data_IF_908583812664
#
_entry.id   IF_908583812664
#
_cell.length_a   1.000
_cell.length_b   1.000
_cell.length_c   1.000
_cell.angle_alpha   90.00
_cell.angle_beta   90.00
_cell.angle_gamma   90.00
#
_symmetry.space_group_name_H-M   'P 1'
#
loop_
_entity.id
_entity.type
_entity.pdbx_description
1 polymer ?
#
# COMPACT_ATOMS: atom_id res chain seq x y z
N UNK A 1 13.07 22.98 2.17
CA UNK A 1 12.82 22.03 1.31
C UNK A 1 13.14 21.54 0.78
N UNK A 2 13.50 19.85 1.67
CA UNK A 2 14.35 18.75 0.87
C UNK A 2 14.12 17.96 -0.55
N UNK A 3 15.38 17.97 -1.10
CA UNK A 3 15.27 17.91 -3.02
C UNK A 3 14.05 16.34 -3.14
N UNK A 4 13.70 16.18 -3.82
CA UNK A 4 12.15 15.05 -3.99
C UNK A 4 13.35 14.65 -4.97
N UNK A 5 13.96 13.49 -4.44
CA UNK A 5 14.52 12.26 -6.29
C UNK A 5 13.50 11.37 -6.42
N UNK A 6 12.78 11.28 -6.19
CA UNK A 6 11.84 10.59 -7.00
C UNK A 6 9.97 10.39 -6.09
N UNK A 7 9.21 10.36 -6.82
CA UNK A 7 7.87 10.20 -7.01
C UNK A 7 6.85 9.22 -7.26
N UNK A 8 6.17 7.84 -6.68
CA UNK A 8 5.79 6.77 -7.24
C UNK A 8 4.07 7.51 -6.91
N UNK A 9 3.41 7.42 -7.74
CA UNK A 9 1.60 7.57 -8.22
C UNK A 9 1.01 6.22 -8.14
N UNK A 10 0.01 6.21 -8.33
CA UNK A 10 -1.22 5.50 -8.30
C UNK A 10 -1.39 5.54 -9.77
N UNK A 11 -1.56 4.33 -10.37
CA UNK A 11 -2.27 4.23 -11.66
C UNK A 11 -3.84 3.79 -11.61
N UNK A 12 -4.24 5.09 -12.73
CA UNK A 12 -5.39 5.61 -12.66
C UNK A 12 -6.48 4.30 -12.49
N UNK A 13 -5.75 3.92 -14.11
CA UNK A 13 -7.01 2.34 -14.24
C UNK A 13 -6.92 1.16 -13.24
N UNK A 14 -5.58 0.96 -12.24
CA UNK A 14 -5.30 0.08 -11.33
C UNK A 14 -6.34 0.32 -10.34
N UNK A 15 -6.79 1.34 -10.24
CA UNK A 15 -7.12 1.81 -9.06
C UNK A 15 -8.95 2.00 -9.11
N UNK A 16 -9.21 2.23 -10.52
CA UNK A 16 -10.69 2.15 -11.09
C UNK A 16 -11.05 0.65 -10.76
N UNK A 17 -10.21 -0.33 -11.39
CA UNK A 17 -10.32 -1.67 -11.31
C UNK A 17 -10.51 -2.40 -9.64
N UNK A 18 -9.54 -1.97 -8.84
CA UNK A 18 -9.66 -2.35 -7.68
C UNK A 18 -10.83 -1.57 -7.01
N UNK A 19 -11.37 -0.58 -7.28
CA UNK A 19 -12.67 0.11 -6.20
C UNK A 19 -13.99 -0.55 -6.83
N UNK A 20 -13.93 -1.20 -8.40
CA UNK A 20 -15.02 -1.69 -9.23
C UNK A 20 -14.95 -2.66 -8.33
N UNK A 21 -13.85 -3.76 -8.25
CA UNK A 21 -14.24 -4.86 -7.54
C UNK A 21 -14.54 -5.08 -6.05
N UNK A 22 -14.19 -4.33 -5.39
CA UNK A 22 -14.77 -4.29 -3.94
C UNK A 22 -15.90 -3.33 -3.84
N UNK A 23 -16.48 -2.35 -4.79
CA UNK A 23 -17.41 -1.76 -5.00
C UNK A 23 -18.73 -3.28 -5.71
N UNK A 24 -18.42 -3.54 -6.39
CA UNK A 24 -19.12 -4.62 -6.89
C UNK A 24 -19.68 -6.16 -6.00
N UNK A 25 -18.52 -6.64 -5.29
CA UNK A 25 -18.25 -7.19 -4.42
C UNK A 25 -19.54 -7.00 -3.11
N UNK A 26 -19.23 -6.04 -2.28
CA UNK A 26 -20.23 -5.19 -1.59
C UNK A 26 -21.45 -5.38 -1.99
N UNK A 27 -21.68 -4.39 -3.78
CA UNK A 27 -23.45 -4.69 -4.03
C UNK A 27 -23.52 -5.89 -3.68
N UNK A 28 -23.12 -7.36 -4.49
CA UNK A 28 -23.53 -8.73 -3.87
C UNK A 28 -23.72 -9.00 -2.93
N UNK A 29 -22.65 -8.96 -2.15
CA UNK A 29 -23.39 -8.89 -0.89
C UNK A 29 -24.53 -8.64 -0.34
N UNK A 30 -24.55 -7.46 -0.55
CA UNK A 30 -25.64 -6.84 0.38
C UNK A 30 -27.34 -6.99 -0.55
N UNK A 31 -26.92 -6.85 -1.69
CA UNK A 31 -27.89 -7.34 -2.43
C UNK A 31 -28.58 -8.68 -2.16
N UNK A 32 -27.43 -10.17 -2.26
CA UNK A 32 -28.05 -11.44 -1.47
C UNK A 32 -29.00 -11.00 -0.01
N UNK A 33 -28.16 -10.15 0.59
CA UNK A 33 -29.02 -10.17 1.98
C UNK A 33 -30.07 -9.76 2.71
N UNK A 34 -30.16 -8.92 1.02
CA UNK A 34 -31.91 -8.14 1.27
C UNK A 34 -32.89 -8.39 0.22
N UNK A 35 -32.52 -9.15 -0.93
CA UNK A 35 -33.47 -9.47 -1.51
C UNK A 35 -33.70 -10.65 -1.34
N UNK A 36 -33.17 -11.81 -1.15
CA UNK A 36 -32.44 -13.32 -1.03
C UNK A 36 -32.00 -13.61 0.43
N UNK A 37 -32.66 -13.13 1.30
CA UNK A 37 -32.38 -13.31 2.84
C UNK A 37 -32.29 -14.28 3.12
N UNK A 38 -31.05 -15.21 3.88
CA UNK A 38 -30.81 -16.90 3.96
C UNK A 38 -32.01 -17.06 5.14
N UNK A 39 -32.59 -17.76 5.42
CA UNK A 39 -33.18 -18.15 6.33
C UNK A 39 -32.92 -18.11 8.14
N UNK A 40 -31.67 -18.21 8.13
CA UNK A 40 -30.80 -18.07 9.23
C UNK A 40 -30.47 -16.38 9.63
N UNK A 41 -31.08 -15.68 10.70
CA UNK A 41 -30.86 -14.56 10.58
C UNK A 41 -29.33 -14.13 11.43
N UNK A 42 -28.20 -15.25 11.85
CA UNK A 42 -26.58 -14.98 11.55
C UNK A 42 -25.77 -14.58 10.44
N UNK A 43 -26.49 -15.71 9.32
CA UNK A 43 -26.10 -15.79 7.66
C UNK A 43 -26.21 -14.09 7.10
N UNK A 44 -27.65 -14.01 7.77
CA UNK A 44 -27.70 -12.45 7.10
C UNK A 44 -26.83 -11.46 7.81
N UNK A 45 -26.86 -11.39 9.00
CA UNK A 45 -26.01 -10.11 9.88
C UNK A 45 -24.44 -10.89 9.07
N UNK A 46 -24.06 -11.80 8.89
CA UNK A 46 -23.04 -11.69 8.52
C UNK A 46 -22.80 -11.27 6.94
N UNK A 47 -23.51 -11.48 6.54
CA UNK A 47 -23.35 -11.33 4.91
C UNK A 47 -23.68 -9.29 4.88
N UNK A 48 -24.58 -8.90 5.61
CA UNK A 48 -24.61 -7.34 6.05
C UNK A 48 -23.19 -6.85 6.43
N UNK A 49 -22.32 -7.79 7.40
CA UNK A 49 -21.31 -7.06 8.33
C UNK A 49 -20.01 -7.05 6.59
N UNK A 50 -19.67 -7.92 6.20
CA UNK A 50 -19.30 -8.31 5.05
C UNK A 50 -19.43 -7.12 3.64
N UNK A 51 -20.48 -6.79 3.43
CA UNK A 51 -20.86 -6.18 2.66
C UNK A 51 -20.40 -4.65 2.97
N UNK A 52 -20.64 -4.02 4.46
CA UNK A 52 -20.17 -2.90 4.86
C UNK A 52 -18.79 -2.85 5.38
N UNK A 53 -18.21 -4.21 5.06
CA UNK A 53 -16.87 -4.47 5.79
C UNK A 53 -15.78 -3.82 4.35
N UNK A 54 -16.89 -4.42 2.94
CA UNK A 54 -16.26 -4.03 1.80
C UNK A 54 -16.33 -2.94 1.34
N UNK A 55 -17.21 -2.04 1.47
CA UNK A 55 -17.69 -0.46 1.18
C UNK A 55 -16.43 0.14 1.90
N UNK A 56 -16.40 -0.17 3.39
CA UNK A 56 -15.44 0.56 4.10
C UNK A 56 -14.03 0.68 3.59
N UNK A 57 -13.92 -0.78 2.97
CA UNK A 57 -12.33 -1.22 2.57
C UNK A 57 -12.18 -0.11 1.47
N UNK A 58 -13.38 -0.05 0.49
CA UNK A 58 -13.22 0.56 -0.70
C UNK A 58 -13.06 2.17 -0.49
N UNK A 59 -13.90 2.67 0.70
CA UNK A 59 -13.33 3.90 0.91
C UNK A 59 -12.06 4.35 1.23
N UNK A 60 -11.63 3.22 2.39
CA UNK A 60 -10.04 3.19 2.65
C UNK A 60 -9.35 3.24 1.91
N UNK A 61 -9.18 2.45 0.64
CA UNK A 61 -8.66 2.37 -0.44
C UNK A 61 -8.69 3.68 -1.77
N UNK A 62 -10.26 4.20 -1.66
CA UNK A 62 -10.25 5.52 -2.60
C UNK A 62 -9.31 6.43 -1.54
N UNK A 63 -9.53 6.78 -0.74
CA UNK A 63 -8.92 7.18 0.22
C UNK A 63 -7.21 7.40 0.26
N UNK A 64 -6.48 6.14 0.31
CA UNK A 64 -5.52 6.00 0.60
C UNK A 64 -4.59 5.96 -0.98
N UNK A 65 -5.49 5.72 -2.27
CA UNK A 65 -4.65 5.93 -3.80
C UNK A 65 -5.19 7.29 -4.03
N UNK A 66 -5.57 7.98 -3.66
CA UNK A 66 -5.71 9.28 -3.73
C UNK A 66 -4.30 10.45 -3.46
N UNK A 67 -3.49 9.94 -2.98
CA UNK A 67 -1.91 9.84 -2.85
C UNK A 67 -0.88 9.26 -3.08
N UNK A 68 0.54 10.51 -3.39
CA UNK A 68 1.68 9.89 -3.88
C UNK A 68 2.76 9.61 -2.99
N UNK A 69 3.41 8.76 -2.45
CA UNK A 69 4.98 8.63 -2.59
C UNK A 69 5.67 9.01 -2.76
N UNK A 70 6.44 9.76 -1.80
CA UNK A 70 8.05 11.40 -2.62
C UNK A 70 8.93 9.98 -1.86
N UNK A 71 10.13 10.05 -2.17
CA UNK A 71 11.70 9.67 -2.25
C UNK A 71 12.39 11.06 -1.93
N UNK A 72 12.80 10.85 -0.27
CA UNK A 72 13.98 12.47 -0.36
C UNK A 72 15.52 11.88 -0.12
N UNK A 73 16.09 12.29 0.43
CA UNK A 73 17.29 12.21 1.00
C UNK A 73 17.07 11.61 2.24
N UNK A 74 15.96 12.31 2.92
CA UNK A 74 16.26 11.26 4.50
C UNK A 74 15.18 10.09 4.25
N UNK A 75 14.19 10.24 3.47
CA UNK A 75 13.37 8.52 3.46
C UNK A 75 12.26 8.93 2.64
N UNK A 76 11.17 8.23 2.94
CA UNK A 76 10.30 7.54 1.85
C UNK A 76 8.88 7.91 2.92
N UNK A 77 8.32 9.26 2.35
CA UNK A 77 7.51 9.90 2.78
C UNK A 77 5.73 9.63 2.06
N UNK A 78 4.61 9.86 2.43
CA UNK A 78 3.40 10.13 2.37
C UNK A 78 3.56 11.45 1.53
N UNK A 79 2.28 12.10 0.76
CA UNK A 79 2.54 13.46 0.46
C UNK A 79 1.80 14.18 1.41
N UNK A 80 0.93 14.08 2.61
CA UNK A 80 1.31 14.40 3.62
C UNK A 80 2.11 14.63 4.65
N UNK A 81 3.33 14.28 4.02
CA UNK A 81 4.29 14.06 5.34
C UNK A 81 4.52 12.84 6.21
N UNK A 82 3.50 11.80 6.01
CA UNK A 82 3.90 10.74 6.98
C UNK A 82 5.21 10.20 6.69
N UNK A 83 5.86 9.61 7.37
CA UNK A 83 7.36 8.94 7.31
C UNK A 83 6.81 7.71 6.82
N UNK A 84 6.89 6.74 5.98
CA UNK A 84 7.08 5.48 5.48
C UNK A 84 8.32 5.22 6.50
N UNK A 85 9.62 5.49 5.90
CA UNK A 85 10.62 4.38 6.44
C UNK A 85 11.88 6.18 6.04
N UNK A 86 12.81 5.98 7.28
CA UNK A 86 13.77 6.73 7.17
C UNK A 86 15.12 6.16 6.13
N UNK A 87 15.77 6.94 5.76
CA UNK A 87 17.10 6.30 5.01
C UNK A 87 17.80 5.17 5.66
N UNK A 88 18.27 6.33 6.99
CA UNK A 88 18.83 6.19 8.11
C UNK A 88 18.45 4.96 8.88
N UNK A 89 17.37 4.14 8.78
CA UNK A 89 16.75 3.46 9.44
C UNK A 89 16.72 2.02 8.40
N UNK A 90 16.68 1.82 7.08
CA UNK A 90 16.25 1.10 6.45
C UNK A 90 17.90 0.06 6.02
N UNK A 91 17.64 -1.17 6.26
CA UNK A 91 18.74 -2.02 6.59
C UNK A 91 18.58 -3.11 5.06
N UNK A 92 17.92 -2.69 4.67
CA UNK A 92 17.89 -3.71 2.78
C UNK A 92 16.79 -3.40 2.41
N UNK A 93 16.64 -3.73 0.56
CA UNK A 93 15.94 -3.19 -0.20
C UNK A 93 15.91 -4.98 -0.80
N UNK A 94 14.23 -5.36 -1.04
CA UNK A 94 13.53 -6.39 -1.96
C UNK A 94 12.93 -6.84 -2.76
N UNK A 95 13.44 -6.80 -4.23
CA UNK A 95 12.70 -6.88 -5.51
C UNK A 95 12.40 -8.25 -6.05
N UNK A 96 12.99 -9.56 -4.98
CA UNK A 96 12.67 -10.60 -5.81
C UNK A 96 11.30 -10.90 -5.71
N UNK A 97 10.93 -12.34 -7.19
CA UNK A 97 9.39 -12.49 -6.69
C UNK A 97 9.62 -13.60 -5.60
N UNK A 98 10.15 -13.98 -5.10
CA UNK A 98 9.87 -14.10 -3.56
C UNK A 98 10.24 -13.81 -1.94
N UNK A 99 10.37 -11.86 -2.86
CA UNK A 99 9.76 -11.07 -1.64
C UNK A 99 8.41 -10.90 -1.46
N UNK A 100 8.39 -10.34 0.15
CA UNK A 100 7.05 -10.23 0.57
C UNK A 100 7.02 -9.02 0.20
N UNK A 101 6.83 -8.57 -1.06
CA UNK A 101 6.56 -7.62 -1.73
C UNK A 101 4.73 -7.71 -2.32
N UNK A 102 4.50 -6.26 -2.15
CA UNK A 102 2.95 -5.90 -3.12
C UNK A 102 3.37 -5.85 -4.61
N UNK A 103 1.83 -6.22 -5.09
CA UNK A 103 2.17 -6.46 -7.53
C UNK A 103 3.14 -5.44 -7.49
N UNK A 104 3.65 -5.39 -8.30
CA UNK A 104 4.41 -4.08 -8.75
C UNK A 104 5.39 -3.58 -8.21
N UNK A 105 5.74 -3.46 -7.10
CA UNK A 105 6.27 -3.14 -6.01
C UNK A 105 7.73 -3.56 -5.52
N UNK A 106 7.93 -3.01 -4.39
CA UNK A 106 9.49 -3.41 -3.26
C UNK A 106 8.72 -3.60 -1.93
N UNK A 107 10.05 -4.31 -1.44
CA UNK A 107 9.75 -4.47 0.18
C UNK A 107 11.11 -3.61 1.32
N UNK A 108 10.66 -3.01 2.24
CA UNK A 108 12.18 -2.55 2.82
C UNK A 108 12.31 -3.46 3.83
N UNK A 109 13.48 -3.70 4.10
CA UNK A 109 13.76 -4.17 5.70
C UNK A 109 14.02 -3.05 6.54
N UNK A 110 13.86 -3.08 7.78
CA UNK A 110 13.96 -1.86 8.73
C UNK A 110 15.47 -2.39 10.14
N UNK A 111 15.95 -1.31 10.23
CA UNK A 111 16.70 -1.86 11.77
C UNK A 111 15.88 -2.36 12.65
N UNK A 112 14.77 -1.09 12.87
CA UNK A 112 13.91 -1.66 13.98
C UNK A 112 12.46 -1.47 13.67
N UNK A 113 11.68 -1.76 14.17
CA UNK A 113 10.46 -2.18 14.43
C UNK A 113 9.67 -0.80 14.74
N UNK A 114 8.54 -0.14 13.59
CA UNK A 114 7.74 0.95 13.50
C UNK A 114 6.76 0.65 13.79
N UNK A 115 5.97 1.35 14.56
CA UNK A 115 4.02 1.40 14.45
C UNK A 115 3.30 0.99 13.43
N UNK A 116 2.44 0.04 13.45
CA UNK A 116 1.64 -0.43 12.08
C UNK A 116 1.08 0.10 11.31
N UNK A 117 0.95 0.40 10.39
CA UNK A 117 0.62 1.41 9.39
C UNK A 117 -0.14 0.58 8.07
N UNK A 118 -0.98 1.08 7.75
CA UNK A 118 -1.79 0.61 6.44
C UNK A 118 -2.47 1.74 5.59
N UNK A 119 -1.92 1.63 4.11
CA UNK A 119 -2.52 2.49 3.19
C UNK A 119 -3.43 1.56 1.91
N UNK A 120 -4.48 1.09 1.89
CA UNK A 120 -4.68 -0.02 0.99
C UNK A 120 -4.83 -0.11 -0.30
N UNK A 121 -3.64 -1.01 -0.75
CA UNK A 121 -3.60 -0.96 -2.25
C UNK A 121 -2.00 0.08 -2.77
N UNK A 122 -1.84 0.58 -1.92
CA UNK A 122 -0.67 1.65 -1.83
C UNK A 122 0.51 0.96 -1.30
N UNK A 123 0.36 0.79 0.11
CA UNK A 123 1.89 0.10 1.34
C UNK A 123 1.29 -0.32 2.64
N UNK A 124 2.30 -0.60 2.90
CA UNK A 124 1.72 -1.46 4.28
C UNK A 124 3.39 -1.57 5.49
N UNK A 125 3.00 -1.18 6.38
CA UNK A 125 3.96 -1.73 7.60
C UNK A 125 3.69 -1.97 8.57
N UNK A 126 4.32 -3.41 8.77
CA UNK A 126 4.13 -4.69 9.93
C UNK A 126 5.75 -4.73 10.55
N UNK A 127 5.76 -4.33 11.77
CA UNK A 127 7.44 -4.83 12.32
C UNK A 127 8.36 -4.11 11.85
N UNK A 128 9.27 -4.77 11.34
CA UNK A 128 10.53 -4.40 10.66
C UNK A 128 10.29 -4.59 9.47
N UNK A 129 9.13 -4.40 8.75
CA UNK A 129 9.04 -4.44 6.79
C UNK A 129 8.11 -3.43 6.76
N UNK A 130 8.52 -2.98 5.34
CA UNK A 130 7.53 -1.61 4.86
C UNK A 130 7.18 -2.07 3.21
N UNK A 131 6.18 -3.03 3.24
CA UNK A 131 6.19 -3.37 1.07
C UNK A 131 5.56 -1.57 0.82
N UNK A 132 5.73 -1.41 -0.48
CA UNK A 132 5.35 -0.56 -1.03
C UNK A 132 4.72 -1.07 -2.51
N UNK A 133 3.53 -1.21 -2.92
CA UNK A 133 3.27 -1.20 -4.63
C UNK A 133 1.49 -1.37 -4.47
N UNK A 134 0.90 -2.40 -5.20
CA UNK A 134 -0.19 -2.83 -5.21
C UNK A 134 -0.83 -2.18 -6.96
N UNK A 135 -1.56 -1.18 -6.45
CA UNK A 135 -2.34 -0.08 -7.63
C UNK A 135 -0.89 1.43 -8.07
N UNK A 136 -0.13 1.27 -7.42
CA UNK A 136 0.93 1.99 -7.72
C UNK A 136 1.61 1.52 -9.44
N UNK A 137 2.39 3.08 -10.11
CA UNK A 137 2.97 2.62 -11.16
C UNK A 137 4.02 1.78 -11.13
N UNK A 138 4.01 0.36 -11.95
CA UNK A 138 5.33 -0.27 -11.89
C UNK A 138 6.42 0.08 -12.32
N UNK A 139 6.42 1.13 -13.23
CA UNK A 139 8.01 1.95 -13.70
C UNK A 139 8.10 2.95 -12.51
N UNK A 140 7.43 3.70 -11.73
CA UNK A 140 8.29 4.56 -10.86
C UNK A 140 8.27 3.87 -10.09
N UNK A 141 7.54 3.07 -9.42
CA UNK A 141 8.70 1.69 -8.32
C UNK A 141 9.48 1.25 -8.80
N UNK A 142 9.63 0.87 -10.18
CA UNK A 142 11.30 0.44 -10.19
C UNK A 142 12.14 1.43 -9.95
N UNK A 143 12.27 2.35 -10.93
CA UNK A 143 12.77 3.78 -10.76
C UNK A 143 13.01 4.43 -9.25
N UNK A 144 12.22 4.51 -8.48
CA UNK A 144 12.00 4.53 -6.82
C UNK A 144 13.40 3.59 -6.28
N UNK A 145 13.05 2.24 -6.63
CA UNK A 145 13.74 1.09 -5.83
C UNK A 145 15.17 1.07 -6.47
N UNK A 146 15.52 1.51 -7.61
CA UNK A 146 16.88 2.06 -8.46
C UNK A 146 17.02 3.03 -7.20
N UNK A 147 16.73 4.09 -7.27
CA UNK A 147 17.33 5.23 -6.99
C UNK A 147 17.54 4.84 -5.27
N UNK A 148 16.59 4.01 -4.69
CA UNK A 148 16.64 3.60 -3.28
C UNK A 148 18.34 3.06 -3.11
N UNK A 149 18.58 1.68 -3.77
CA UNK A 149 19.65 1.23 -4.11
C UNK A 149 20.64 1.77 -4.41
N UNK A 150 20.63 2.82 -4.46
CA UNK A 150 21.83 3.86 -4.90
C UNK A 150 22.27 4.29 -3.58
N UNK A 151 21.29 4.94 -2.76
CA UNK A 151 21.30 5.72 -1.46
C UNK A 151 21.96 5.00 -0.31
N UNK A 152 20.85 3.46 -0.55
CA UNK A 152 21.29 2.52 0.35
C UNK A 152 23.16 2.36 0.15
N UNK A 153 23.71 2.16 -0.77
CA UNK A 153 24.79 1.75 -1.09
C UNK A 153 26.15 2.89 -0.69
N UNK A 154 25.42 4.49 -1.13
CA UNK A 154 26.28 5.68 -0.92
C UNK A 154 26.15 5.42 0.34
N UNK A 155 25.28 5.01 1.51
CA UNK A 155 25.44 4.90 3.03
C UNK A 155 26.52 4.34 3.52
N UNK A 156 26.11 2.85 3.04
CA UNK A 156 26.99 1.56 3.22
C UNK A 156 28.74 1.91 2.55
N UNK A 157 29.06 2.51 2.09
CA UNK A 157 30.53 3.16 1.50
C UNK A 157 31.05 4.36 2.63
N UNK A 158 29.67 4.91 3.50
CA UNK A 158 30.36 5.89 4.37
C UNK A 158 30.54 5.91 5.73
N UNK A 159 30.28 4.44 5.89
CA UNK A 159 30.03 4.08 7.63
C UNK A 159 31.55 2.90 7.62
#
# INVERSE_FOLDING_TARGET
>A
MTEELATLRVSAVRRVIGLGVLLALAGLLLQIALVHPPAGIGYRAFLLAMGAGALALAEAMRRATARRLVLTREGLFDDRGRELARIERISGLDRGMLAFKPSNGFSLSLTEALPRAWAPGVWWRFGRRVGVGGVTSAGEAKAMAEILTALLQEKAGRG
#
